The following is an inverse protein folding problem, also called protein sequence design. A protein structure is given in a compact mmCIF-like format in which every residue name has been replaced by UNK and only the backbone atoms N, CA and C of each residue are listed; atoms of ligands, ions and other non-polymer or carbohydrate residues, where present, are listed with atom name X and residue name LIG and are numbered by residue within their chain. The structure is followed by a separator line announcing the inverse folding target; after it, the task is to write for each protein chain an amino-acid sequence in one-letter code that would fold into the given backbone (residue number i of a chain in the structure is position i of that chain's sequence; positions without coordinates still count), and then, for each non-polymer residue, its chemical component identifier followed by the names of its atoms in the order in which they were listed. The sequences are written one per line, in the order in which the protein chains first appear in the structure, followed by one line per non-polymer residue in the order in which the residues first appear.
data_IF_850784767503
#
_entry.id   IF_850784767503
#
_cell.length_a   1.000
_cell.length_b   1.000
_cell.length_c   1.000
_cell.angle_alpha   90.00
_cell.angle_beta   90.00
_cell.angle_gamma   90.00
#
_symmetry.space_group_name_H-M   'P 1'
#
loop_
_entity.id
_entity.type
_entity.pdbx_description
1 polymer ?
#
# COMPACT_ATOMS: atom_id res chain seq x y z
N UNK A 1 -9.58 7.51 29.84
CA UNK A 1 -9.95 6.00 30.17
C UNK A 1 -9.00 5.11 29.84
N UNK A 2 -8.32 4.59 30.42
CA UNK A 2 -6.87 3.74 29.74
C UNK A 2 -7.42 2.76 29.53
N UNK A 3 -7.74 2.94 27.88
CA UNK A 3 -7.75 1.35 26.97
C UNK A 3 -6.26 0.73 27.28
N UNK A 4 -6.15 -0.78 28.10
CA UNK A 4 -5.43 -1.40 27.73
C UNK A 4 -5.45 -2.21 26.65
N UNK A 5 -4.84 -1.64 25.68
CA UNK A 5 -5.24 -2.46 24.35
C UNK A 5 -4.57 -4.21 24.88
N UNK A 6 -5.33 -4.93 24.75
CA UNK A 6 -4.71 -6.11 25.07
C UNK A 6 -3.46 -6.88 23.96
N UNK A 7 -3.19 -5.76 22.82
CA UNK A 7 -2.06 -6.43 22.05
C UNK A 7 -0.86 -5.45 22.72
N UNK A 8 -0.73 -5.05 23.18
CA UNK A 8 0.05 -4.13 23.81
C UNK A 8 1.14 -5.32 24.75
N UNK A 9 0.90 -6.83 25.18
CA UNK A 9 1.18 -7.85 25.88
C UNK A 9 2.15 -8.49 24.71
N UNK A 10 1.89 -8.21 23.56
CA UNK A 10 2.43 -9.27 22.20
C UNK A 10 3.30 -8.28 21.72
N UNK A 11 2.84 -6.60 21.31
CA UNK A 11 3.54 -5.96 20.55
C UNK A 11 4.13 -4.77 21.44
N UNK A 12 5.16 -4.37 20.85
CA UNK A 12 6.09 -3.12 21.20
C UNK A 12 5.26 -1.82 20.54
N UNK A 13 5.14 -0.91 20.38
CA UNK A 13 4.81 0.46 19.49
C UNK A 13 5.93 1.24 19.83
N UNK A 14 7.09 1.42 18.67
CA UNK A 14 7.88 2.34 18.72
C UNK A 14 7.90 3.71 17.70
N UNK A 15 7.96 4.51 17.59
CA UNK A 15 8.03 5.66 16.38
C UNK A 15 9.13 5.27 15.39
N UNK A 16 8.79 5.48 14.05
CA UNK A 16 9.74 5.53 13.17
C UNK A 16 10.66 6.12 13.13
N UNK A 17 12.20 6.09 13.87
CA UNK A 17 13.33 7.35 14.33
C UNK A 17 13.75 7.49 12.73
N UNK A 18 13.72 7.50 11.54
CA UNK A 18 13.97 7.88 10.60
C UNK A 18 13.18 8.56 9.89
N UNK A 19 12.00 8.35 10.27
CA UNK A 19 10.96 9.52 9.24
C UNK A 19 10.39 10.47 10.20
N UNK A 20 9.36 11.45 9.57
CA UNK A 20 8.44 12.18 10.29
C UNK A 20 7.09 11.52 9.96
N UNK A 21 6.77 10.53 10.05
CA UNK A 21 5.53 9.70 10.34
C UNK A 21 5.85 8.25 10.38
N UNK A 22 4.97 7.51 10.58
CA UNK A 22 5.06 6.04 10.76
C UNK A 22 5.50 5.56 12.16
N UNK A 23 4.97 3.96 12.57
CA UNK A 23 5.21 3.45 13.78
C UNK A 23 6.02 2.07 13.38
N UNK A 24 7.03 1.78 13.98
CA UNK A 24 7.35 0.43 14.00
C UNK A 24 6.55 -0.67 15.38
N UNK A 25 6.00 -1.70 14.64
CA UNK A 25 5.49 -2.22 15.83
C UNK A 25 6.03 -3.61 15.85
N UNK A 26 6.54 -4.05 16.81
CA UNK A 26 7.61 -5.30 16.43
C UNK A 26 6.70 -6.38 17.68
N UNK A 27 6.88 -7.61 17.14
CA UNK A 27 6.27 -9.00 18.03
C UNK A 27 7.10 -9.04 19.46
N UNK A 28 6.98 -9.05 20.72
CA UNK A 28 7.95 -9.19 21.76
C UNK A 28 8.12 -11.02 21.56
N UNK A 29 9.52 -11.06 21.89
CA UNK A 29 10.39 -12.46 22.10
C UNK A 29 9.58 -13.64 22.59
N UNK A 30 8.41 -13.09 23.17
CA UNK A 30 8.68 -14.29 24.11
C UNK A 30 6.53 -15.27 23.22
N UNK A 31 6.18 -14.78 22.41
CA UNK A 31 5.15 -14.76 21.73
C UNK A 31 5.09 -15.48 20.39
N UNK A 32 4.06 -16.68 20.24
CA UNK A 32 4.11 -17.04 19.13
C UNK A 32 3.18 -16.15 18.24
N UNK A 33 2.98 -15.75 17.12
CA UNK A 33 2.37 -14.47 16.10
C UNK A 33 0.64 -15.04 16.44
N UNK A 34 0.77 -16.78 16.26
CA UNK A 34 -0.73 -17.07 15.90
C UNK A 34 -1.63 -17.12 17.24
N UNK A 35 -0.72 -16.72 18.65
CA UNK A 35 -1.56 -16.21 20.22
C UNK A 35 -1.46 -14.55 20.35
N UNK A 36 -0.66 -13.84 19.14
CA UNK A 36 -1.00 -12.17 18.36
C UNK A 36 -2.38 -12.61 18.51
N UNK A 37 -2.31 -12.60 17.06
CA UNK A 37 -3.73 -12.92 16.27
C UNK A 37 -4.83 -12.97 17.64
N UNK A 38 -5.11 -14.06 18.16
CA UNK A 38 -6.03 -14.83 18.61
C UNK A 38 -6.19 -13.23 19.46
N UNK A 39 -5.44 -13.03 20.43
CA UNK A 39 -5.71 -11.97 21.21
C UNK A 39 -6.05 -10.47 20.81
N UNK A 40 -5.86 -9.89 19.41
CA UNK A 40 -6.02 -9.34 18.90
C UNK A 40 -7.40 -9.16 18.03
N UNK A 41 -8.07 -10.64 17.86
CA UNK A 41 -9.39 -10.61 17.56
C UNK A 41 -10.29 -10.10 19.09
N UNK A 42 -10.11 -10.37 20.08
CA UNK A 42 -10.27 -10.16 21.72
C UNK A 42 -10.52 -8.40 21.65
N UNK A 43 -9.70 -7.34 20.85
CA UNK A 43 -9.90 -6.01 20.64
C UNK A 43 -9.85 -5.66 19.47
N UNK A 44 -10.39 -5.80 18.43
CA UNK A 44 -10.78 -5.51 17.13
C UNK A 44 -10.40 -3.89 17.18
N UNK A 45 -9.59 -3.15 16.36
CA UNK A 45 -9.41 -2.17 15.89
C UNK A 45 -8.03 -1.61 17.05
N UNK A 46 -7.36 -1.81 17.39
CA UNK A 46 -6.51 -1.66 18.48
C UNK A 46 -5.68 -1.44 17.46
N UNK A 47 -5.37 -2.55 15.99
CA UNK A 47 -3.56 -2.10 15.21
C UNK A 47 -4.44 -0.90 14.27
N UNK A 48 -5.58 -0.31 13.82
CA UNK A 48 -6.55 0.25 12.54
C UNK A 48 -6.07 1.53 13.63
N UNK A 49 -6.56 1.70 15.48
CA UNK A 49 -5.54 3.16 15.66
C UNK A 49 -4.06 2.78 15.99
N UNK A 50 -3.86 2.44 16.06
CA UNK A 50 -2.09 2.40 15.81
C UNK A 50 -1.64 2.85 14.89
N UNK A 51 -2.65 2.73 13.95
CA UNK A 51 -1.89 2.86 12.30
C UNK A 51 -2.52 4.31 12.20
N UNK A 52 -3.55 5.17 12.85
CA UNK A 52 -4.04 6.51 12.95
C UNK A 52 -3.08 7.07 13.56
N UNK A 53 -2.99 6.75 14.29
CA UNK A 53 -1.83 7.20 15.83
C UNK A 53 -0.26 7.42 15.00
N UNK A 54 0.16 6.47 14.39
CA UNK A 54 1.43 6.38 13.59
C UNK A 54 1.25 7.62 12.26
N UNK A 55 -0.33 7.97 11.76
CA UNK A 55 -0.29 9.07 11.16
C UNK A 55 -0.21 7.73 9.78
N UNK A 56 -0.77 7.05 9.68
CA UNK A 56 -1.66 6.50 8.06
C UNK A 56 -0.11 5.04 7.85
N UNK A 57 0.90 4.81 8.54
CA UNK A 57 2.08 4.11 8.36
C UNK A 57 2.15 2.61 9.46
N UNK A 58 2.39 1.64 9.17
CA UNK A 58 2.99 0.62 10.37
C UNK A 58 3.99 -0.24 9.14
N UNK A 59 5.21 -0.59 9.90
CA UNK A 59 5.94 -1.16 9.89
C UNK A 59 5.89 -2.65 10.57
N UNK A 60 5.18 -3.43 11.01
CA UNK A 60 5.48 -4.78 11.44
C UNK A 60 6.58 -6.01 11.64
N UNK A 61 7.27 -5.91 12.76
CA UNK A 61 8.53 -6.65 12.29
C UNK A 61 8.05 -8.31 13.19
N UNK A 62 8.86 -8.86 13.05
CA UNK A 62 9.31 -10.26 14.06
C UNK A 62 7.65 -11.61 13.68
N UNK A 63 7.15 -10.79 12.36
CA UNK A 63 6.05 -11.60 12.15
C UNK A 63 6.23 -13.07 10.59
N UNK A 64 7.28 -13.17 10.83
CA UNK A 64 7.87 -14.75 10.49
C UNK A 64 7.10 -15.84 9.71
N UNK A 65 6.37 -16.16 10.94
CA UNK A 65 4.97 -17.19 11.17
C UNK A 65 4.07 -17.23 9.36
N UNK A 66 4.25 -15.99 9.49
CA UNK A 66 3.20 -15.66 8.21
C UNK A 66 3.67 -16.07 6.88
N UNK A 67 5.44 -16.83 6.63
CA UNK A 67 5.74 -17.15 5.68
C UNK A 67 5.55 -18.88 5.47
N UNK A 68 5.53 -19.50 6.62
CA UNK A 68 5.08 -21.13 7.08
C UNK A 68 3.26 -21.02 7.03
N UNK A 69 2.63 -19.51 7.45
CA UNK A 69 1.28 -19.98 7.23
C UNK A 69 0.77 -18.72 6.56
N UNK A 70 0.52 -18.41 5.58
CA UNK A 70 0.30 -17.21 5.00
C UNK A 70 -1.57 -16.61 5.25
N UNK A 71 -2.06 -17.63 5.83
CA UNK A 71 -3.74 -17.22 6.49
C UNK A 71 -3.41 -16.30 7.58
N UNK A 72 -2.49 -16.08 8.38
CA UNK A 72 -2.26 -15.14 9.34
C UNK A 72 -1.92 -13.94 8.94
N UNK A 73 -1.85 -13.63 7.45
CA UNK A 73 -1.38 -11.97 6.90
C UNK A 73 -2.98 -11.78 6.53
N UNK A 74 -3.91 -12.96 6.45
CA UNK A 74 -5.77 -12.61 6.00
C UNK A 74 -6.47 -12.38 7.28
N UNK A 75 -5.51 -13.19 8.50
CA UNK A 75 -6.50 -12.92 9.54
C UNK A 75 -5.96 -11.12 10.06
N UNK A 76 -4.78 -11.13 10.23
CA UNK A 76 -4.25 -9.73 10.19
C UNK A 76 -4.91 -8.62 9.81
N UNK A 77 -5.27 -8.67 8.42
CA UNK A 77 -6.02 -7.76 7.70
C UNK A 77 -7.63 -7.11 8.13
N UNK A 78 -8.08 -7.85 8.44
CA UNK A 78 -9.14 -8.29 9.29
C UNK A 78 -9.57 -6.79 10.49
N UNK A 79 -8.30 -6.94 10.96
CA UNK A 79 -8.05 -5.82 12.13
C UNK A 79 -8.19 -4.27 11.76
N UNK A 80 -7.64 -4.39 10.28
CA UNK A 80 -7.87 -2.93 9.40
C UNK A 80 -9.75 -2.64 9.10
N UNK A 81 -10.07 -3.87 8.72
CA UNK A 81 -11.77 -3.70 8.18
C UNK A 81 -12.04 -5.08 7.84
N UNK A 82 -13.64 -5.54 8.12
CA UNK A 82 -13.72 -6.85 7.75
C UNK A 82 -13.87 -7.40 6.92
N UNK A 83 -14.17 -6.25 5.14
CA UNK A 83 -14.02 -6.66 3.99
C UNK A 83 -12.13 -6.93 3.95
N UNK A 84 -12.11 -7.99 2.97
CA UNK A 84 -10.90 -7.58 2.23
C UNK A 84 -10.81 -8.94 0.89
N UNK A 85 -9.82 -7.94 0.61
CA UNK A 85 -10.20 -8.27 -1.05
C UNK A 85 -9.97 -9.35 -1.90
N UNK A 86 -11.08 -10.29 -2.19
CA UNK A 86 -10.92 -11.26 -3.32
C UNK A 86 -10.56 -11.30 -4.88
N UNK A 87 -8.98 -11.49 -5.14
CA UNK A 87 -8.41 -11.12 -6.04
C UNK A 87 -9.07 -12.08 -7.35
N UNK A 88 -9.66 -13.36 -6.73
CA UNK A 88 -10.36 -13.75 -8.06
C UNK A 88 -11.70 -13.41 -8.74
N UNK A 89 -12.40 -12.30 -7.85
CA UNK A 89 -13.13 -11.46 -8.26
C UNK A 89 -12.41 -10.60 -9.15
N UNK A 90 -11.35 -10.27 -8.96
CA UNK A 90 -11.14 -9.10 -10.11
C UNK A 90 -10.41 -9.28 -11.29
N UNK A 91 -9.72 -8.63 -11.87
CA UNK A 91 -8.99 -8.82 -12.90
C UNK A 91 -7.34 -9.19 -13.05
N UNK A 92 -7.10 -9.45 -11.92
CA UNK A 92 -5.66 -10.01 -11.44
C UNK A 92 -5.62 -11.51 -12.40
N UNK A 93 -4.75 -11.57 -12.42
CA UNK A 93 -4.55 -12.91 -13.43
C UNK A 93 -3.40 -14.45 -12.59
N UNK A 94 -4.36 -15.50 -12.69
CA UNK A 94 -4.47 -16.11 -12.04
C UNK A 94 -3.26 -16.64 -11.33
N UNK A 95 -1.64 -16.61 -12.23
CA UNK A 95 -0.67 -16.74 -11.36
C UNK A 95 -0.11 -15.89 -10.73
N UNK A 96 -0.85 -14.77 -9.95
CA UNK A 96 -0.55 -13.80 -9.11
C UNK A 96 -1.57 -13.89 -8.12
N UNK A 97 -2.49 -15.22 -7.87
CA UNK A 97 -2.68 -14.93 -6.68
C UNK A 97 -2.35 -16.23 -5.92
N UNK A 98 -2.43 -16.06 -4.53
CA UNK A 98 -1.83 -17.14 -4.34
C UNK A 98 -2.93 -18.44 -4.10
N UNK A 99 -1.78 -19.27 -4.18
CA UNK A 99 -3.69 -21.01 -4.54
C UNK A 99 -4.40 -21.02 -3.45
N UNK A 100 -4.26 -20.92 -2.27
CA UNK A 100 -4.92 -21.57 -1.09
C UNK A 100 -5.72 -20.22 -0.59
N UNK A 101 -5.69 -18.74 -0.84
CA UNK A 101 -6.11 -17.69 0.06
C UNK A 101 -5.90 -16.38 -1.30
N UNK A 102 -7.39 -16.38 -1.85
CA UNK A 102 -7.59 -15.75 -2.79
C UNK A 102 -7.14 -14.20 -2.67
N UNK A 103 -7.24 -13.65 -1.35
CA UNK A 103 -6.98 -12.52 -0.39
C UNK A 103 -5.75 -12.16 -0.91
N UNK A 104 -4.50 -13.03 -1.15
CA UNK A 104 -2.98 -12.55 -1.16
C UNK A 104 -2.67 -12.16 -2.27
N UNK A 105 -2.55 -11.42 -3.06
CA UNK A 105 -1.89 -11.10 -4.31
C UNK A 105 -0.41 -11.36 -3.86
N UNK A 106 0.45 -12.29 -4.61
CA UNK A 106 1.58 -12.47 -5.12
C UNK A 106 2.17 -11.50 -5.80
N UNK A 107 3.68 -11.01 -5.49
CA UNK A 107 4.76 -10.31 -6.16
C UNK A 107 5.58 -10.90 -6.29
N UNK A 108 6.11 -10.84 -7.55
CA UNK A 108 7.78 -10.69 -7.86
C UNK A 108 8.21 -10.15 -8.70
N UNK A 109 9.43 -9.64 -9.01
CA UNK A 109 10.64 -9.24 -9.64
C UNK A 109 10.88 -10.16 -10.64
N UNK A 110 10.52 -11.45 -10.49
CA UNK A 110 11.35 -12.73 -11.51
C UNK A 110 10.59 -12.76 -12.39
N UNK A 111 10.97 -13.22 -13.35
CA UNK A 111 10.40 -13.35 -14.63
C UNK A 111 9.71 -14.92 -14.28
N UNK A 112 8.86 -15.04 -15.48
CA UNK A 112 7.86 -16.82 -15.25
C UNK A 112 9.08 -17.45 -15.54
N UNK A 113 9.89 -17.48 -16.65
CA UNK A 113 11.05 -17.81 -18.03
C UNK A 113 12.37 -18.01 -17.34
N UNK A 114 12.64 -17.32 -16.61
CA UNK A 114 14.30 -17.17 -15.52
C UNK A 114 13.74 -17.38 -14.09
N UNK A 115 13.90 -18.16 -13.40
CA UNK A 115 13.68 -18.12 -11.65
C UNK A 115 14.79 -16.97 -11.72
N UNK A 116 15.59 -16.08 -12.07
CA UNK A 116 17.09 -15.55 -11.26
C UNK A 116 15.89 -13.91 -11.54
N UNK A 117 16.19 -13.02 -10.94
CA UNK A 117 16.00 -11.83 -10.80
C UNK A 117 16.48 -11.17 -12.04
N UNK A 118 16.43 -10.17 -12.73
CA UNK A 118 17.01 -9.14 -13.68
C UNK A 118 17.92 -8.77 -12.51
N UNK A 119 19.47 -8.45 -13.49
CA UNK A 119 20.70 -7.79 -12.94
C UNK A 119 19.90 -6.21 -12.79
N UNK A 120 19.58 -5.61 -12.10
CA UNK A 120 19.62 -4.33 -11.53
C UNK A 120 20.97 -3.34 -11.99
N UNK A 121 21.28 -2.12 -12.71
CA UNK A 121 21.96 -0.96 -12.33
C UNK A 121 22.19 -0.76 -11.39
N UNK A 122 23.02 -0.89 -10.13
CA UNK A 122 22.96 0.23 -9.22
C UNK A 122 22.24 1.59 -9.31
N UNK A 123 21.30 2.02 -8.38
CA UNK A 123 21.19 3.06 -8.85
C UNK A 123 22.13 4.45 -8.43
N UNK A 124 21.82 5.67 -9.22
CA UNK A 124 22.86 6.37 -9.11
C UNK A 124 22.33 7.42 -7.24
N UNK A 125 23.32 7.42 -6.44
CA UNK A 125 22.69 7.83 -4.84
C UNK A 125 23.09 9.24 -5.54
N UNK A 126 22.47 10.10 -4.72
CA UNK A 126 22.79 11.82 -4.15
C UNK A 126 24.21 11.94 -3.78
N UNK A 127 24.83 13.01 -3.62
CA UNK A 127 25.83 13.82 -3.36
C UNK A 127 26.19 12.86 -1.79
N UNK A 128 24.37 13.32 -0.84
CA UNK A 128 24.84 12.77 0.36
C UNK A 128 23.85 11.23 0.61
N UNK A 129 24.36 10.30 -0.47
CA UNK A 129 24.24 8.80 0.20
C UNK A 129 22.59 8.67 -0.23
N UNK A 130 21.75 9.29 -0.07
CA UNK A 130 20.27 8.43 -0.63
C UNK A 130 20.39 8.85 -2.13
N UNK A 131 18.86 7.93 -2.35
CA UNK A 131 18.00 7.82 -3.23
C UNK A 131 17.54 9.04 -3.98
N UNK A 132 17.98 9.27 -5.32
CA UNK A 132 17.15 10.76 -6.05
C UNK A 132 15.29 10.52 -6.15
N UNK A 133 14.98 11.24 -5.97
CA UNK A 133 13.47 11.59 -6.29
C UNK A 133 12.93 11.18 -7.79
N UNK A 134 13.60 11.27 -8.29
CA UNK A 134 13.19 10.91 -9.73
C UNK A 134 14.30 9.60 -10.35
N UNK A 135 14.21 8.26 -9.63
CA UNK A 135 14.98 7.41 -10.07
C UNK A 135 14.75 6.78 -11.16
N UNK A 136 15.43 6.12 -12.39
CA UNK A 136 14.75 6.07 -13.45
C UNK A 136 14.00 4.58 -13.52
N UNK A 137 14.29 3.86 -12.48
CA UNK A 137 13.36 2.65 -12.46
C UNK A 137 12.58 2.67 -11.14
N UNK A 138 12.44 3.58 -10.47
CA UNK A 138 11.34 4.28 -10.07
C UNK A 138 9.93 3.98 -10.60
N UNK A 139 8.76 3.75 -9.96
CA UNK A 139 7.06 3.77 -10.36
C UNK A 139 7.23 5.40 -9.36
N UNK A 140 6.34 5.64 -10.72
CA UNK A 140 5.79 7.56 -10.14
C UNK A 140 5.08 7.22 -8.65
N UNK A 141 5.00 8.37 -7.78
CA UNK A 141 4.28 8.11 -7.02
C UNK A 141 2.89 7.98 -7.16
N UNK A 142 2.15 6.47 -6.36
CA UNK A 142 0.77 6.93 -6.82
C UNK A 142 0.06 6.27 -5.52
N UNK A 143 -1.17 5.71 -5.35
CA UNK A 143 -1.89 5.21 -4.65
C UNK A 143 -2.62 4.27 -5.17
N UNK A 144 -2.31 3.21 -4.41
CA UNK A 144 -2.95 1.87 -4.80
C UNK A 144 -4.09 1.64 -5.25
N UNK A 145 -4.92 1.36 -6.38
CA UNK A 145 -6.16 1.08 -7.04
C UNK A 145 -7.11 2.49 -6.75
N UNK A 146 -6.30 3.73 -6.98
CA UNK A 146 -7.33 4.30 -6.88
C UNK A 146 -8.10 4.80 -7.83
N UNK A 147 -8.34 4.03 -9.16
CA UNK A 147 -9.55 3.67 -9.87
C UNK A 147 -10.33 3.16 -9.33
N UNK A 148 -10.54 2.35 -8.37
CA UNK A 148 -11.73 1.48 -7.84
C UNK A 148 -12.60 2.50 -7.25
N UNK A 149 -13.82 2.08 -6.90
CA UNK A 149 -15.30 2.70 -6.01
C UNK A 149 -15.80 1.78 -5.75
N UNK A 150 -15.64 1.63 -3.98
CA UNK A 150 -14.68 2.39 -3.05
C UNK A 150 -13.44 1.84 -3.18
N UNK A 151 -12.18 2.76 -3.24
CA UNK A 151 -10.76 2.61 -3.31
C UNK A 151 -10.87 1.76 -2.10
N UNK A 152 -9.40 0.89 -1.89
CA UNK A 152 -9.09 -0.35 -0.47
C UNK A 152 -8.68 1.02 0.66
N UNK A 153 -8.97 1.35 1.71
CA UNK A 153 -8.66 1.74 2.58
C UNK A 153 -7.23 2.08 3.10
N UNK A 154 -7.15 0.21 3.09
CA UNK A 154 -5.36 -0.19 3.89
C UNK A 154 -4.90 -1.44 3.07
N UNK A 155 -3.94 -1.00 2.33
CA UNK A 155 -2.67 -2.20 2.31
C UNK A 155 -2.01 -2.39 3.07
N UNK A 156 -2.06 -4.33 3.60
CA UNK A 156 -1.18 -4.83 3.52
C UNK A 156 0.09 -5.28 2.59
N UNK A 157 1.33 -5.15 3.29
CA UNK A 157 2.78 -5.26 2.09
C UNK A 157 3.57 -6.43 3.08
N UNK A 158 3.57 -8.01 2.42
CA UNK A 158 4.54 -8.66 3.42
C UNK A 158 5.69 -9.39 2.51
N UNK A 159 6.54 -9.20 2.83
CA UNK A 159 8.29 -9.40 2.09
C UNK A 159 8.23 -10.81 2.76
N UNK A 160 8.19 -11.66 1.60
CA UNK A 160 8.44 -13.09 2.57
C UNK A 160 9.79 -13.26 1.95
N UNK A 161 10.35 -13.15 1.19
CA UNK A 161 12.42 -12.65 0.56
C UNK A 161 12.26 -11.53 0.31
N UNK A 162 12.95 -10.49 0.87
CA UNK A 162 13.21 -8.91 1.39
C UNK A 162 14.47 -8.85 0.39
N UNK A 163 14.18 -7.60 -0.40
CA UNK A 163 15.49 -7.44 -0.96
C UNK A 163 16.92 -7.03 -0.27
N UNK A 164 17.73 -7.71 -0.98
CA UNK A 164 19.41 -7.06 -0.12
C UNK A 164 19.36 -5.75 0.49
N UNK A 165 20.03 -5.21 1.57
CA UNK A 165 20.26 -4.09 2.06
C UNK A 165 20.32 -3.37 1.46
N UNK A 166 19.80 -2.11 1.31
CA UNK A 166 19.78 -0.45 0.27
C UNK A 166 19.45 -0.84 -0.89
N UNK A 167 18.61 -2.10 -1.45
CA UNK A 167 17.88 -2.29 -2.78
C UNK A 167 16.83 -2.52 -2.61
N UNK A 168 16.11 -1.84 -3.57
CA UNK A 168 14.61 -2.47 -3.62
C UNK A 168 13.48 -1.81 -2.28
N UNK A 169 14.01 -0.33 -2.04
CA UNK A 169 12.86 0.51 -1.06
C UNK A 169 11.60 0.48 -1.56
N UNK A 170 10.52 0.48 -0.62
CA UNK A 170 9.18 0.99 -1.00
C UNK A 170 9.56 2.23 -0.14
N UNK A 171 8.91 3.37 -1.17
CA UNK A 171 8.85 4.90 -0.72
C UNK A 171 7.96 5.39 -0.10
N UNK A 172 7.47 6.08 0.67
CA UNK A 172 6.04 6.08 1.05
C UNK A 172 6.21 7.84 1.77
N UNK A 173 5.53 8.48 1.13
CA UNK A 173 5.04 9.87 1.23
C UNK A 173 3.55 10.39 2.16
N UNK A 174 3.69 11.55 3.11
CA UNK A 174 3.11 11.66 3.72
C UNK A 174 1.93 12.51 3.17
N UNK A 175 1.00 12.21 2.22
CA UNK A 175 0.14 12.85 1.71
C UNK A 175 -0.69 14.13 2.30
N UNK A 176 -0.70 14.56 3.43
CA UNK A 176 -1.66 14.84 4.43
C UNK A 176 -0.53 15.88 4.90
N UNK A 177 0.51 15.54 5.56
CA UNK A 177 1.80 16.54 5.71
C UNK A 177 2.36 17.32 4.62
N UNK A 178 2.34 16.77 3.32
CA UNK A 178 2.38 17.44 2.14
C UNK A 178 1.01 18.52 1.72
N UNK A 179 -0.39 18.39 1.81
CA UNK A 179 -1.29 19.01 1.56
C UNK A 179 -0.99 20.06 2.87
N UNK A 180 -0.66 19.75 4.12
CA UNK A 180 -0.44 20.88 5.01
C UNK A 180 0.58 21.85 4.99
N UNK A 181 1.56 21.63 3.94
CA UNK A 181 2.57 22.58 3.39
C UNK A 181 2.44 23.13 2.64
N UNK A 182 1.31 23.00 1.80
CA UNK A 182 0.97 23.89 0.72
C UNK A 182 0.43 25.21 1.31
N UNK A 183 1.39 26.07 0.14
CA UNK A 183 0.72 27.48 0.69
C UNK A 183 -1.11 27.70 0.17
N UNK A 184 -1.75 28.69 0.91
CA UNK A 184 -2.67 29.18 1.24
C UNK A 184 -3.97 29.13 -0.09
N UNK A 185 -2.75 29.60 -1.22
CA UNK A 185 -3.65 29.68 -2.63
C UNK A 185 -3.54 28.44 -3.56
N UNK A 186 -2.75 27.62 -3.10
CA UNK A 186 -2.07 26.37 -4.10
C UNK A 186 -3.54 25.18 -3.03
N UNK A 187 -3.42 25.55 -1.81
CA UNK A 187 -4.68 24.80 -1.42
C UNK A 187 -6.53 25.09 -1.61
N UNK A 188 -6.62 26.21 -1.90
CA UNK A 188 -7.77 26.94 -2.40
C UNK A 188 -8.05 26.14 -3.85
N UNK A 189 -6.70 26.32 -4.46
CA UNK A 189 -7.05 25.63 -6.00
C UNK A 189 -7.17 24.30 -5.98
N UNK A 190 -6.50 23.44 -5.38
CA UNK A 190 -6.54 21.85 -5.20
C UNK A 190 -7.95 21.16 -4.51
N UNK A 191 -8.36 22.12 -3.40
CA UNK A 191 -9.72 21.57 -2.32
C UNK A 191 -10.62 21.54 -3.66
N UNK A 192 -10.84 22.44 -4.98
CA UNK A 192 -11.74 22.49 -6.17
C UNK A 192 -11.46 21.27 -7.28
N UNK A 193 -10.47 20.85 -6.93
CA UNK A 193 -10.34 20.18 -8.17
C UNK A 193 -10.12 18.15 -7.97
N UNK A 194 -10.99 17.63 -9.32
CA UNK A 194 -11.06 16.32 -9.67
C UNK A 194 -9.93 15.69 -9.82
N UNK A 195 -9.46 14.36 -9.73
CA UNK A 195 -8.45 13.75 -10.83
C UNK A 195 -9.59 12.63 -11.19
N UNK A 196 -8.93 12.31 -12.59
CA UNK A 196 -9.37 11.11 -13.14
C UNK A 196 -8.60 9.82 -13.11
N UNK A 197 -8.81 8.84 -12.24
CA UNK A 197 -8.10 7.82 -12.04
C UNK A 197 -8.51 6.47 -12.85
N UNK A 198 -7.45 5.85 -13.66
CA UNK A 198 -7.71 4.52 -14.53
C UNK A 198 -6.68 3.75 -14.11
N UNK A 199 -6.92 2.18 -14.53
CA UNK A 199 -6.44 1.03 -14.86
C UNK A 199 -4.92 1.33 -15.79
N UNK A 200 -4.01 1.31 -15.35
CA UNK A 200 -2.72 1.89 -15.95
C UNK A 200 -3.06 0.90 -17.05
N UNK A 201 -3.25 1.59 -18.47
CA UNK A 201 -2.75 0.47 -19.89
C UNK A 201 -4.32 0.51 -20.30
N UNK A 202 -5.34 0.72 -19.36
CA UNK A 202 -6.62 0.42 -20.27
C UNK A 202 -7.12 1.79 -20.79
N UNK A 203 -6.90 2.98 -20.50
CA UNK A 203 -7.31 3.93 -21.44
C UNK A 203 -6.41 4.44 -22.30
N UNK A 204 -5.61 3.15 -23.34
CA UNK A 204 -4.90 3.28 -24.04
C UNK A 204 -5.44 2.54 -25.38
N UNK A 205 -6.79 3.20 -25.48
CA UNK A 205 -7.57 2.66 -26.54
C UNK A 205 -7.38 3.03 -28.13
N UNK A 206 -6.56 4.20 -27.59
CA UNK A 206 -5.13 5.12 -28.93
C UNK A 206 -4.55 3.93 -29.40
N UNK A 207 -3.57 3.16 -28.36
CA UNK A 207 -2.61 2.73 -28.95
C UNK A 207 -3.18 1.40 -29.44
N UNK A 208 -4.55 0.49 -29.25
CA UNK A 208 -4.71 -0.32 -29.66
C UNK A 208 -5.54 -0.37 -31.30
N UNK A 209 -5.67 1.08 -31.39
CA UNK A 209 -6.23 1.60 -32.48
C UNK A 209 -4.96 1.93 -33.62
N UNK A 210 -4.12 2.22 -33.13
CA UNK A 210 -2.96 2.50 -34.16
C UNK A 210 -2.27 1.21 -34.09
N UNK A 211 -2.28 0.29 -33.46
CA UNK A 211 -1.52 -1.33 -33.48
C UNK A 211 -2.84 -1.86 -34.68
N UNK A 212 -3.53 -1.12 -35.14
CA UNK A 212 -4.71 -1.85 -36.15
C UNK A 212 -5.55 -2.45 -35.18
N UNK A 213 -5.58 -3.04 -33.80
CA UNK A 213 -6.54 -3.67 -32.67
C UNK A 213 -7.31 -2.96 -32.52
N UNK A 214 -8.91 -3.72 -32.20
CA UNK A 214 -9.89 -3.52 -32.17
C UNK A 214 -10.37 -3.40 -30.55
N UNK A 215 -10.53 -2.01 -29.99
CA UNK A 215 -10.45 -1.71 -28.56
C UNK A 215 -11.65 -2.67 -27.87
N UNK A 216 -11.48 -3.29 -26.99
CA UNK A 216 -12.21 -3.98 -25.95
C UNK A 216 -12.83 -3.06 -25.30
N UNK A 217 -14.20 -3.60 -25.17
CA UNK A 217 -15.38 -2.57 -24.22
C UNK A 217 -14.20 -2.91 -23.03
N UNK A 218 -14.77 -1.76 -22.32
CA UNK A 218 -14.37 -1.54 -20.69
C UNK A 218 -15.17 -2.83 -19.98
N UNK A 219 -15.25 -2.88 -18.67
CA UNK A 219 -16.24 -3.37 -18.09
C UNK A 219 -16.56 -2.53 -16.90
N UNK A 220 -17.68 -2.19 -16.47
CA UNK A 220 -18.01 -1.33 -15.60
C UNK A 220 -16.69 -0.69 -14.15
N UNK A 221 -16.10 -2.26 -13.24
CA UNK A 221 -15.15 -1.78 -12.44
C UNK A 221 -13.58 -0.96 -13.06
N UNK A 222 -13.93 -1.40 -14.53
CA UNK A 222 -12.48 -0.67 -15.42
C UNK A 222 -12.77 1.11 -15.77
N UNK A 223 -14.27 1.50 -15.55
CA UNK A 223 -14.07 2.83 -16.04
C UNK A 223 -13.35 3.25 -15.08
N UNK A 224 -12.80 4.56 -15.88
CA UNK A 224 -11.96 5.68 -15.16
C UNK A 224 -12.97 6.61 -13.92
N UNK A 225 -12.30 6.66 -12.95
CA UNK A 225 -13.44 7.18 -11.31
C UNK A 225 -12.73 8.61 -11.30
N UNK A 226 -13.68 9.64 -10.71
CA UNK A 226 -13.41 10.84 -10.57
C UNK A 226 -13.02 10.67 -9.22
N UNK A 227 -11.99 11.52 -8.37
CA UNK A 227 -11.47 11.34 -7.23
C UNK A 227 -11.14 13.29 -6.72
N UNK A 228 -11.78 13.34 -5.60
CA UNK A 228 -11.17 14.68 -4.87
C UNK A 228 -9.88 14.36 -5.11
N UNK A 229 -9.21 15.77 -5.51
CA UNK A 229 -7.48 15.65 -5.46
C UNK A 229 -7.32 15.97 -4.00
N UNK A 230 -8.36 16.49 -2.98
CA UNK A 230 -7.73 16.80 -1.16
C UNK A 230 -9.15 15.48 -1.00
N UNK A 231 -8.57 14.41 -0.04
CA UNK A 231 -9.80 13.73 0.84
C UNK A 231 -9.60 14.53 2.36
N UNK A 232 -10.64 14.14 2.71
CA UNK A 232 -10.83 13.91 4.14
C UNK A 232 -10.81 12.55 4.93
N UNK A 233 -10.15 12.07 5.79
CA UNK A 233 -10.07 10.75 6.37
C UNK A 233 -10.92 10.50 7.35
N UNK A 234 -11.53 9.64 6.87
CA UNK A 234 -12.87 10.01 7.63
C UNK A 234 -12.94 9.45 9.47
N UNK A 235 -12.14 9.04 9.55
CA UNK A 235 -11.50 8.64 11.32
C UNK A 235 -10.69 9.94 11.87
N UNK A 236 -9.96 10.29 11.37
CA UNK A 236 -9.06 11.44 11.89
C UNK A 236 -9.10 12.81 11.49
N UNK A 237 -10.25 12.83 10.32
CA UNK A 237 -10.32 14.38 9.57
C UNK A 237 -9.38 15.21 9.04
N UNK A 238 -8.44 14.73 8.99
CA UNK A 238 -6.69 14.96 8.31
C UNK A 238 -7.48 15.25 6.60
N UNK A 239 -6.57 16.18 6.21
CA UNK A 239 -6.57 16.50 4.85
C UNK A 239 -5.37 16.15 4.14
N UNK A 240 -5.75 14.91 2.91
CA UNK A 240 -4.47 14.75 2.42
C UNK A 240 -4.63 15.10 0.86
N UNK A 241 -3.50 14.69 0.34
CA UNK A 241 -3.73 15.43 -1.35
C UNK A 241 -4.05 13.87 -1.71
N UNK A 242 -5.07 13.59 -2.46
CA UNK A 242 -4.97 12.05 -3.46
C UNK A 242 -4.55 12.33 -4.72
N UNK A 243 -3.53 11.84 -4.86
CA UNK A 243 -2.82 11.85 -6.74
C UNK A 243 -1.90 11.23 -6.77
N UNK A 244 -1.67 10.64 -7.78
CA UNK A 244 -0.67 9.74 -8.73
C UNK A 244 0.14 10.69 -10.01
N UNK A 245 0.82 10.36 -10.01
CA UNK A 245 2.07 10.99 -11.23
C UNK A 245 1.84 10.49 -12.23
N UNK A 246 1.18 11.30 -13.52
CA UNK A 246 1.09 11.28 -14.80
C UNK A 246 1.91 9.83 -15.63
N UNK A 247 1.01 9.14 -15.92
CA UNK A 247 1.19 7.84 -16.40
C UNK A 247 1.13 6.31 -15.38
N UNK A 248 0.77 6.93 -14.45
CA UNK A 248 0.72 5.96 -13.14
C UNK A 248 -0.95 6.01 -12.99
N UNK A 249 -1.69 6.32 -12.90
CA UNK A 249 -3.29 6.32 -13.39
C UNK A 249 -3.56 5.87 -14.47
#
# INVERSE_FOLDING_TARGET
MNSDSGYRRFFTVDPLTSASFGGQISLTEASPLDLAVCALESSPGSLAQALYDAGGLLYLSGLNDISAEPGLLTRLSRFFGPEVEDYEQTLTERNKIHSEFSQILQITNMSPSCQMPPVRPDPPLTPAGGLPVSFPHRRGWHTDQSFRRPPPDISLFYAVIPSPTGQGQTLFADAAGAYDALPADLKATVEALEGIHAIPGIGRAEYAVKAGETPKPLLPHQWPQRQPVVRTHPVTGRRSLYLCEAGQM
#
